data_IF_736621120117
#
_entry.id   IF_736621120117
#
_cell.length_a   1.000
_cell.length_b   1.000
_cell.length_c   1.000
_cell.angle_alpha   90.00
_cell.angle_beta   90.00
_cell.angle_gamma   90.00
#
_symmetry.space_group_name_H-M   'P 1'
#
loop_
_entity.id
_entity.type
_entity.pdbx_description
1 polymer ?
#
# COMPACT_ATOMS: atom_id res chain seq x y z
N UNK A 1 7.66 -13.67 -16.73
CA UNK A 1 7.66 -14.15 -15.55
C UNK A 1 8.24 -13.01 -14.40
N UNK A 2 7.60 -12.77 -13.60
CA UNK A 2 8.04 -11.68 -12.54
C UNK A 2 8.74 -11.96 -11.01
N UNK A 3 9.31 -12.93 -10.91
CA UNK A 3 8.98 -13.91 -9.70
C UNK A 3 10.07 -13.21 -8.87
N UNK A 4 10.85 -13.04 -9.41
CA UNK A 4 11.87 -12.51 -8.72
C UNK A 4 11.75 -10.82 -7.89
N UNK A 5 10.81 -10.13 -8.69
CA UNK A 5 10.19 -8.89 -8.65
C UNK A 5 9.50 -9.28 -7.15
N UNK A 6 8.44 -9.81 -7.03
CA UNK A 6 7.24 -10.18 -6.26
C UNK A 6 8.55 -11.03 -4.62
N UNK A 7 9.30 -11.83 -4.92
CA UNK A 7 10.33 -12.34 -3.96
C UNK A 7 11.19 -10.92 -3.59
N UNK A 8 11.62 -10.46 -4.45
CA UNK A 8 12.58 -9.18 -3.70
C UNK A 8 11.52 -8.10 -2.65
N UNK A 9 10.21 -8.19 -3.12
CA UNK A 9 9.50 -7.59 -2.06
C UNK A 9 8.96 -8.11 -1.06
N UNK A 10 8.91 -9.83 -0.81
CA UNK A 10 8.20 -10.54 -0.22
C UNK A 10 10.08 -10.50 0.88
N UNK A 11 11.18 -10.24 0.39
CA UNK A 11 12.43 -10.05 1.15
C UNK A 11 12.40 -8.96 1.87
N UNK A 12 12.00 -7.76 0.88
CA UNK A 12 11.73 -6.15 1.56
C UNK A 12 11.17 -6.56 3.05
N UNK A 13 9.79 -7.24 2.99
CA UNK A 13 8.56 -6.96 3.83
C UNK A 13 9.14 -8.13 5.55
N UNK A 14 9.97 -9.46 5.16
CA UNK A 14 10.61 -10.16 5.84
C UNK A 14 11.62 -9.39 6.64
N UNK A 15 12.49 -8.75 5.87
CA UNK A 15 13.51 -8.18 6.89
C UNK A 15 13.38 -7.02 7.29
N UNK A 16 11.75 -6.27 6.96
CA UNK A 16 11.99 -4.95 7.81
C UNK A 16 10.90 -5.44 8.91
N UNK A 17 10.82 -3.62 9.48
CA UNK A 17 10.18 -3.55 10.69
C UNK A 17 8.64 -2.90 10.25
N UNK A 18 7.32 -3.56 10.19
CA UNK A 18 5.94 -2.43 9.60
C UNK A 18 5.60 -1.54 10.94
N UNK A 19 5.95 -0.37 10.36
CA UNK A 19 5.73 1.14 11.17
C UNK A 19 4.15 1.42 10.74
N UNK A 20 3.09 1.45 11.35
CA UNK A 20 1.32 1.78 11.15
C UNK A 20 1.33 3.18 12.00
N UNK A 21 1.27 3.83 11.12
CA UNK A 21 1.49 5.47 11.52
C UNK A 21 -0.20 5.99 11.18
N UNK A 22 -1.05 5.43 10.51
CA UNK A 22 -2.43 5.68 9.97
C UNK A 22 -3.35 4.52 10.44
N UNK A 23 -3.27 4.47 11.65
CA UNK A 23 -4.49 3.20 11.63
C UNK A 23 -5.83 3.21 11.02
N UNK A 24 -6.38 2.49 10.65
CA UNK A 24 -7.60 2.07 10.19
C UNK A 24 -8.83 2.56 10.99
N UNK A 25 -9.87 3.73 10.45
CA UNK A 25 -10.23 4.77 10.72
C UNK A 25 -10.09 6.09 11.29
N UNK A 26 -8.51 6.07 10.30
CA UNK A 26 -7.91 7.47 11.30
C UNK A 26 -8.38 8.47 9.88
N UNK A 27 -8.04 10.01 10.00
CA UNK A 27 -8.65 10.75 8.88
C UNK A 27 -7.79 11.54 8.18
N UNK A 28 -7.31 10.93 6.90
CA UNK A 28 -6.58 11.79 6.19
C UNK A 28 -5.82 12.80 7.01
N UNK A 29 -4.91 13.30 6.82
CA UNK A 29 -4.28 15.02 7.83
C UNK A 29 -4.55 15.88 6.37
N UNK A 30 -4.72 15.74 5.40
CA UNK A 30 -4.59 17.00 4.60
C UNK A 30 -6.16 16.70 3.55
N UNK A 31 -6.69 15.66 4.22
CA UNK A 31 -8.51 15.88 3.17
C UNK A 31 -9.04 14.80 4.49
N UNK A 32 -9.87 15.60 5.41
CA UNK A 32 -10.31 14.63 6.50
C UNK A 32 -11.41 14.15 6.31
N UNK A 33 -12.04 14.05 4.76
CA UNK A 33 -13.29 13.46 4.39
C UNK A 33 -12.84 12.23 4.25
N UNK A 34 -11.76 11.47 3.66
CA UNK A 34 -10.69 10.65 3.61
C UNK A 34 -10.35 9.68 4.56
N UNK A 35 -11.34 8.65 4.81
CA UNK A 35 -10.69 7.42 6.11
C UNK A 35 -10.27 6.72 5.83
N UNK A 36 -8.69 6.31 6.66
CA UNK A 36 -8.27 5.02 6.26
C UNK A 36 -8.74 3.81 6.63
N UNK A 37 -8.95 3.25 5.50
CA UNK A 37 -9.76 2.19 5.38
C UNK A 37 -9.24 0.57 6.00
N UNK A 38 -8.07 0.34 6.30
CA UNK A 38 -7.29 -0.41 6.87
C UNK A 38 -6.07 0.18 6.96
N UNK A 39 -5.23 -0.30 7.85
CA UNK A 39 -4.09 -0.03 8.46
C UNK A 39 -3.05 0.28 7.75
N UNK A 40 -2.06 1.65 7.40
CA UNK A 40 -1.29 1.89 6.55
C UNK A 40 0.20 2.54 7.24
N UNK A 41 1.02 2.12 6.95
CA UNK A 41 1.80 2.59 7.15
C UNK A 41 3.31 2.24 6.05
N UNK A 42 4.25 2.06 6.88
CA UNK A 42 5.72 1.72 6.13
C UNK A 42 6.60 0.95 6.52
N UNK A 43 7.47 0.44 5.67
CA UNK A 43 8.84 -0.04 6.09
C UNK A 43 9.80 0.35 6.51
N UNK A 44 10.00 0.23 7.92
CA UNK A 44 11.59 0.82 8.50
C UNK A 44 12.79 1.12 7.99
N UNK A 45 13.63 2.19 8.02
CA UNK A 45 14.59 1.97 7.00
C UNK A 45 14.90 1.32 5.78
N UNK A 46 13.92 1.70 4.62
CA UNK A 46 13.73 1.22 3.61
C UNK A 46 14.01 2.91 2.31
N UNK A 47 13.96 2.51 1.61
CA UNK A 47 13.74 4.05 0.49
C UNK A 47 13.21 3.53 -0.06
N UNK A 48 11.80 4.25 -0.85
CA UNK A 48 11.06 4.49 -1.74
C UNK A 48 11.33 5.19 -2.94
N UNK A 49 11.32 5.12 -3.98
CA UNK A 49 11.78 6.14 -5.27
C UNK A 49 11.23 7.60 -4.97
N UNK A 50 10.34 8.07 -4.59
CA UNK A 50 10.38 9.31 -3.73
C UNK A 50 11.12 9.68 -2.26
N UNK A 51 12.32 9.00 -2.17
CA UNK A 51 12.59 9.50 -1.09
C UNK A 51 12.42 8.94 0.22
N UNK A 52 11.57 9.13 0.35
CA UNK A 52 10.65 8.68 2.13
C UNK A 52 10.61 6.93 1.99
N UNK A 53 10.50 6.72 2.95
CA UNK A 53 10.15 4.61 3.33
C UNK A 53 9.26 4.17 2.23
N UNK A 54 9.10 3.25 2.24
CA UNK A 54 8.56 2.48 1.71
C UNK A 54 6.63 1.93 1.65
N UNK A 55 5.63 2.65 1.53
CA UNK A 55 4.35 2.23 2.13
C UNK A 55 3.56 1.15 2.34
N UNK A 56 2.88 0.77 3.28
CA UNK A 56 2.43 -0.54 2.86
C UNK A 56 0.90 -0.50 3.65
N UNK A 57 -0.04 -1.32 2.68
CA UNK A 57 -1.48 -1.21 3.35
C UNK A 57 -1.35 -2.88 4.19
N UNK A 58 -1.14 -3.01 5.46
CA UNK A 58 -1.54 -4.19 6.47
C UNK A 58 -2.96 -4.68 6.93
N UNK A 59 -3.61 -5.43 5.84
CA UNK A 59 -4.72 -5.71 6.21
C UNK A 59 -4.98 -6.78 7.17
N UNK A 60 -6.14 -7.58 7.17
CA UNK A 60 -6.55 -8.50 8.66
C UNK A 60 -6.77 -10.15 7.73
N UNK A 61 -6.22 -10.05 7.01
CA UNK A 61 -5.99 -11.84 6.08
C UNK A 61 -5.36 -12.51 7.22
N UNK A 62 -6.12 -13.92 7.48
CA UNK A 62 -4.81 -14.11 8.43
C UNK A 62 -3.74 -14.95 7.50
N UNK A 63 -3.70 -15.30 5.98
CA UNK A 63 -2.29 -15.18 5.57
C UNK A 63 -1.83 -14.43 5.23
N UNK A 64 -0.50 -14.16 5.94
CA UNK A 64 0.14 -12.82 5.90
C UNK A 64 0.91 -12.31 4.52
N UNK A 65 0.50 -12.41 3.51
CA UNK A 65 1.12 -12.38 2.22
C UNK A 65 0.95 -11.02 1.22
N UNK A 66 1.75 -10.59 0.91
CA UNK A 66 1.74 -9.75 -1.00
C UNK A 66 1.67 -10.17 -1.83
N UNK A 67 -0.14 -9.76 -2.08
CA UNK A 67 -0.82 -10.26 -3.00
C UNK A 67 -0.99 -9.21 -4.29
N UNK A 68 -0.51 -7.60 -4.16
CA UNK A 68 -0.61 -6.72 -4.99
C UNK A 68 -0.19 -5.61 -4.25
N UNK A 69 0.05 -4.61 -5.82
CA UNK A 69 0.71 -3.11 -5.18
C UNK A 69 -0.36 -2.64 -6.11
N UNK A 70 -0.41 -1.19 -5.12
CA UNK A 70 -1.02 -0.01 -5.83
C UNK A 70 0.06 0.69 -6.33
N UNK A 71 -0.32 1.54 -7.23
CA UNK A 71 0.20 2.35 -8.30
C UNK A 71 -0.69 3.74 -8.31
N UNK A 72 -0.11 4.48 -7.80
CA UNK A 72 -0.80 5.67 -7.09
C UNK A 72 -0.17 6.65 -8.22
N UNK A 73 -1.03 7.82 -8.80
CA UNK A 73 -1.17 8.88 -9.30
C UNK A 73 -1.39 10.28 -8.74
N UNK A 74 -0.43 11.08 -8.07
CA UNK A 74 -1.54 12.19 -6.74
C UNK A 74 -1.64 13.81 -7.58
N UNK A 75 -1.97 13.85 -7.72
CA UNK A 75 -2.29 15.24 -8.10
C UNK A 75 -1.94 16.79 -7.51
N UNK A 76 -2.00 16.53 -6.01
CA UNK A 76 -1.70 17.32 -5.01
C UNK A 76 0.11 17.38 -4.96
N UNK A 77 0.26 16.35 -4.79
CA UNK A 77 1.66 16.04 -4.44
C UNK A 77 2.68 16.38 -5.89
N UNK A 78 1.84 15.94 -7.02
CA UNK A 78 2.45 15.71 -8.53
C UNK A 78 3.31 14.81 -8.47
N UNK A 79 3.07 13.60 -7.75
CA UNK A 79 3.98 12.76 -7.89
C UNK A 79 3.13 11.16 -8.29
N UNK A 80 4.17 10.59 -8.72
CA UNK A 80 3.71 8.63 -8.58
C UNK A 80 4.57 7.94 -7.94
N UNK A 81 3.61 6.88 -6.80
CA UNK A 81 4.14 6.00 -5.92
C UNK A 81 3.79 4.37 -6.26
N UNK A 82 4.23 3.63 -5.97
CA UNK A 82 3.44 2.51 -5.40
C UNK A 82 3.73 2.18 -3.85
N UNK A 83 2.57 1.54 -3.74
CA UNK A 83 2.33 0.72 -2.39
C UNK A 83 1.70 -0.51 -2.03
N UNK A 84 2.84 -0.86 -1.10
CA UNK A 84 2.37 -2.47 -0.89
C UNK A 84 1.47 -2.64 -0.43
N UNK A 85 0.63 -4.16 -0.66
CA UNK A 85 -0.88 -4.67 -0.18
C UNK A 85 -0.72 -5.84 0.32
N UNK A 86 -0.44 -5.44 1.45
CA UNK A 86 0.01 -7.01 1.75
C UNK A 86 -1.26 -7.71 3.38
N UNK A 87 -1.69 -8.65 3.05
CA UNK A 87 -2.28 -9.19 4.05
C UNK A 87 -3.38 -8.85 3.95
N UNK A 88 -4.40 -8.37 3.03
CA UNK A 88 -5.73 -8.10 2.84
C UNK A 88 -6.25 -8.76 2.04
N UNK A 89 -7.78 -8.55 2.65
CA UNK A 89 -8.65 -10.01 1.91
C UNK A 89 -8.92 -9.15 0.65
N UNK A 90 -9.96 -9.55 -0.18
CA UNK A 90 -10.19 -8.87 -1.66
C UNK A 90 -10.97 -7.67 -1.13
N UNK A 91 -11.92 -8.10 0.17
CA UNK A 91 -12.98 -6.45 0.34
C UNK A 91 -11.96 -5.79 0.88
N UNK A 92 -10.96 -5.28 1.44
CA UNK A 92 -10.29 -4.71 1.64
C UNK A 92 -9.47 -3.73 0.60
N UNK A 93 -8.85 -4.92 -0.02
CA UNK A 93 -8.57 -4.39 -1.56
C UNK A 93 -9.35 -3.48 -2.38
N UNK A 94 -10.62 -4.22 -2.48
CA UNK A 94 -11.50 -2.96 -3.10
C UNK A 94 -11.62 -1.40 -2.23
N UNK A 95 -11.61 -2.00 -1.06
CA UNK A 95 -11.80 -0.41 0.10
C UNK A 95 -10.25 0.40 -0.14
N UNK A 96 -9.13 0.09 -0.59
CA UNK A 96 -7.72 0.41 -0.74
C UNK A 96 -8.28 1.31 -1.73
N UNK A 97 -8.35 0.39 -3.24
CA UNK A 97 -8.43 0.77 -4.54
C UNK A 97 -9.75 2.49 -4.55
N UNK A 98 -10.71 1.87 -3.86
CA UNK A 98 -11.80 2.76 -3.86
C UNK A 98 -11.46 4.18 -2.64
N UNK A 99 -10.24 4.19 -1.77
CA UNK A 99 -9.87 5.32 -1.27
C UNK A 99 -8.64 6.24 -2.08
N UNK A 100 -8.41 5.30 -2.70
CA UNK A 100 -7.02 5.87 -3.64
C UNK A 100 -7.78 6.81 -5.15
N UNK A 101 -9.21 6.28 -5.04
CA UNK A 101 -9.59 7.34 -6.62
C UNK A 101 -10.71 8.32 -5.88
N UNK A 102 -9.97 9.55 -5.95
CA UNK A 102 -10.45 10.74 -5.23
C UNK A 102 -10.43 12.13 -5.85
N UNK A 103 -10.95 12.85 -5.51
CA UNK A 103 -10.77 14.39 -6.32
C UNK A 103 -9.14 14.28 -6.67
N UNK A 104 -8.49 13.44 -6.05
CA UNK A 104 -6.91 14.42 -5.99
C UNK A 104 -6.06 13.28 -6.61
N UNK A 105 -6.52 12.06 -6.55
CA UNK A 105 -5.93 10.78 -6.63
C UNK A 105 -6.48 9.48 -7.42
N UNK A 106 -6.14 8.78 -8.26
CA UNK A 106 -6.04 7.58 -8.65
C UNK A 106 -5.05 6.48 -8.62
N UNK A 107 -5.53 5.46 -9.05
CA UNK A 107 -4.69 3.95 -9.19
C UNK A 107 -4.81 2.95 -9.93
N UNK A 108 -3.68 2.06 -10.33
CA UNK A 108 -4.17 0.77 -10.49
C UNK A 108 -3.80 0.17 -9.57
N UNK A 109 -4.34 -0.94 -9.28
CA UNK A 109 -4.14 -2.29 -8.61
C UNK A 109 -3.24 -3.13 -9.50
N UNK A 110 -2.09 -3.52 -9.22
CA UNK A 110 -0.98 -4.80 -9.85
C UNK A 110 -1.03 -6.01 -9.18
N UNK A 111 -1.85 -6.80 -9.52
CA UNK A 111 -2.12 -8.67 -8.31
C UNK A 111 -0.84 -9.37 -8.83
N UNK A 112 -0.27 -9.91 -7.94
CA UNK A 112 0.52 -10.83 -7.96
C UNK A 112 -0.11 -12.11 -8.80
N UNK A 113 0.81 -12.24 -9.84
CA UNK A 113 0.66 -13.37 -10.50
C UNK A 113 1.32 -14.59 -9.66
N UNK A 114 0.07 -15.61 -9.21
CA UNK A 114 0.44 -16.88 -8.49
C UNK A 114 0.92 -18.11 -9.07
N UNK A 115 1.34 -18.34 -10.11
CA UNK A 115 1.64 -19.78 -11.34
C UNK A 115 2.29 -20.41 -10.35
#
# INVERSE_FOLDING_TARGET
>A
MNTDFWSRLDELIESSEIEIDRPKGTRHPKAPDLIFPVDYGYLKDTAGADGNEIDIWSGTAADRKLTAIACTVDMLKKDTEFKLIFGCTEAEIFRIEDFHNNLYMSDIIIRRDDD
#
